data_IF_778274833434
#
_entry.id   IF_778274833434
#
_cell.length_a   1.000
_cell.length_b   1.000
_cell.length_c   1.000
_cell.angle_alpha   90.00
_cell.angle_beta   90.00
_cell.angle_gamma   90.00
#
_symmetry.space_group_name_H-M   'P 1'
#
loop_
_entity.id
_entity.type
_entity.pdbx_description
1 polymer ?
#
# COMPACT_ATOMS: atom_id res chain seq x y z
N UNK A 1 -8.80 11.16 -17.06
CA UNK A 1 -9.73 10.47 -17.29
C UNK A 1 -9.20 9.00 -17.40
N UNK A 2 -8.98 8.36 -18.47
CA UNK A 2 -8.65 7.07 -18.54
C UNK A 2 -7.86 6.31 -17.56
N UNK A 3 -6.65 7.07 -16.57
CA UNK A 3 -6.18 6.69 -15.27
C UNK A 3 -7.04 6.53 -14.37
N UNK A 4 -8.09 6.95 -13.87
CA UNK A 4 -8.40 6.80 -12.92
C UNK A 4 -9.75 5.51 -12.98
N UNK A 5 -9.98 5.35 -14.03
CA UNK A 5 -11.40 4.57 -14.49
C UNK A 5 -10.77 3.02 -14.41
N UNK A 6 -9.95 3.17 -15.56
CA UNK A 6 -8.43 1.97 -15.15
C UNK A 6 -8.00 1.10 -13.82
N UNK A 7 -7.71 2.13 -12.73
CA UNK A 7 -7.49 1.68 -11.06
C UNK A 7 -8.81 1.24 -10.90
N UNK A 8 -9.98 1.93 -10.66
CA UNK A 8 -10.75 1.37 -10.18
C UNK A 8 -11.26 0.01 -10.87
N UNK A 9 -11.24 0.12 -12.10
CA UNK A 9 -11.54 -1.60 -12.65
C UNK A 9 -10.89 -2.65 -12.37
N UNK A 10 -9.85 -1.97 -12.34
CA UNK A 10 -8.37 -3.18 -11.76
C UNK A 10 -8.34 -3.45 -10.34
N UNK A 11 -9.02 -2.27 -9.08
CA UNK A 11 -9.21 -2.83 -7.91
C UNK A 11 -10.42 -3.44 -7.74
N UNK A 12 -11.58 -3.08 -8.57
CA UNK A 12 -12.80 -4.10 -8.44
C UNK A 12 -12.74 -5.66 -8.97
N UNK A 13 -11.31 -5.81 -9.87
CA UNK A 13 -11.24 -7.29 -10.14
C UNK A 13 -10.58 -7.73 -9.15
N UNK A 14 -9.75 -6.80 -8.69
CA UNK A 14 -8.68 -7.93 -7.21
C UNK A 14 -9.82 -7.86 -6.49
N UNK A 15 -10.59 -6.99 -6.03
CA UNK A 15 -11.27 -7.43 -4.92
C UNK A 15 -12.58 -8.31 -5.03
N UNK A 16 -13.03 -8.74 -6.32
CA UNK A 16 -14.03 -9.68 -6.49
C UNK A 16 -13.26 -11.25 -6.99
N UNK A 17 -12.40 -11.48 -7.86
CA UNK A 17 -11.15 -11.95 -7.54
C UNK A 17 -10.80 -12.63 -5.81
N UNK A 18 -10.13 -11.87 -5.12
CA UNK A 18 -10.39 -11.71 -3.75
C UNK A 18 -11.54 -12.51 -2.66
N UNK A 19 -12.56 -12.12 -3.28
CA UNK A 19 -14.01 -12.42 -2.74
C UNK A 19 -14.18 -14.21 -2.78
N UNK A 20 -14.27 -14.11 -4.01
CA UNK A 20 -14.55 -15.58 -4.51
C UNK A 20 -13.48 -16.52 -3.81
N UNK A 21 -12.09 -16.35 -4.07
CA UNK A 21 -11.24 -17.28 -3.17
C UNK A 21 -11.26 -16.82 -1.52
N UNK A 22 -11.83 -16.09 -0.67
CA UNK A 22 -11.94 -16.04 0.21
C UNK A 22 -13.00 -16.95 0.49
N UNK A 23 -14.26 -16.60 0.15
CA UNK A 23 -15.43 -17.89 0.36
C UNK A 23 -15.08 -19.17 -0.07
N UNK A 24 -13.77 -19.66 -1.32
CA UNK A 24 -14.13 -20.75 -1.39
C UNK A 24 -12.77 -20.95 -0.19
N UNK A 25 -11.94 -20.45 -0.17
CA UNK A 25 -10.65 -21.13 1.44
C UNK A 25 -11.57 -20.88 2.47
N UNK A 26 -12.82 -20.24 2.80
CA UNK A 26 -13.28 -20.41 4.23
C UNK A 26 -14.34 -22.02 4.14
N UNK A 27 -14.44 -22.39 3.26
CA UNK A 27 -15.02 -23.48 2.64
C UNK A 27 -14.47 -24.80 2.82
N UNK A 28 -13.31 -24.56 2.13
CA UNK A 28 -12.42 -26.21 2.07
C UNK A 28 -11.49 -25.73 3.02
N UNK A 29 -10.42 -25.07 3.18
CA UNK A 29 -9.86 -24.81 4.76
C UNK A 29 -10.41 -24.87 5.88
N UNK A 30 -10.15 -26.21 6.86
CA UNK A 30 -10.26 -25.97 8.14
C UNK A 30 -9.51 -24.55 8.80
N UNK A 31 -10.81 -24.05 9.74
CA UNK A 31 -9.94 -22.39 10.86
C UNK A 31 -8.55 -22.80 10.85
N UNK A 32 -8.06 -22.08 10.21
CA UNK A 32 -6.36 -22.08 11.25
C UNK A 32 -6.35 -20.78 12.19
N UNK A 33 -6.53 -21.82 13.47
CA UNK A 33 -6.26 -21.16 14.71
C UNK A 33 -5.34 -20.18 15.23
N UNK A 34 -4.95 -19.23 15.18
CA UNK A 34 -4.09 -18.28 15.88
C UNK A 34 -3.57 -19.07 16.91
N UNK A 35 -2.55 -19.51 16.77
CA UNK A 35 -1.15 -19.81 18.10
C UNK A 35 -1.33 -18.66 18.97
N UNK A 36 -2.03 -18.09 19.76
CA UNK A 36 -2.11 -17.52 21.36
C UNK A 36 -0.48 -18.05 21.38
N UNK A 37 0.49 -16.98 21.32
CA UNK A 37 1.88 -17.22 21.56
C UNK A 37 2.44 -15.87 22.13
N UNK A 38 3.25 -15.29 23.24
CA UNK A 38 4.08 -14.19 23.56
C UNK A 38 4.65 -13.66 22.37
N UNK A 39 4.87 -14.36 21.35
CA UNK A 39 5.58 -13.87 20.23
C UNK A 39 4.70 -13.40 19.47
N UNK A 40 3.24 -14.06 18.99
CA UNK A 40 2.32 -13.51 18.20
C UNK A 40 1.59 -12.40 18.68
N UNK A 41 1.09 -12.33 20.08
CA UNK A 41 0.92 -11.18 20.37
C UNK A 41 1.67 -9.78 20.34
N UNK A 42 3.35 -9.99 20.57
CA UNK A 42 3.83 -8.88 19.97
C UNK A 42 4.06 -8.61 18.54
N UNK A 43 4.14 -9.88 17.94
CA UNK A 43 3.58 -9.96 16.27
C UNK A 43 2.44 -9.23 16.12
N UNK A 44 1.22 -9.14 16.24
CA UNK A 44 0.02 -8.71 16.14
C UNK A 44 0.56 -6.46 16.38
N UNK A 45 1.32 -6.71 17.43
CA UNK A 45 1.76 -5.19 17.74
C UNK A 45 2.38 -4.35 16.83
N UNK A 46 3.36 -5.25 16.00
CA UNK A 46 4.07 -4.94 14.76
C UNK A 46 3.00 -4.75 13.51
N UNK A 47 2.01 -5.82 13.40
CA UNK A 47 0.81 -5.78 12.37
C UNK A 47 0.42 -4.14 12.79
N UNK A 48 0.08 -3.88 13.40
CA UNK A 48 -0.91 -2.49 13.70
C UNK A 48 0.18 -1.90 12.97
N UNK A 49 1.74 -1.21 13.93
CA UNK A 49 2.64 -0.31 13.90
C UNK A 49 2.79 -0.13 11.75
N UNK A 50 2.98 -1.56 11.51
CA UNK A 50 2.47 -1.40 9.95
C UNK A 50 1.33 -0.77 9.08
N UNK A 51 0.52 -1.33 9.52
CA UNK A 51 -0.97 -0.81 9.48
C UNK A 51 -1.13 0.75 9.25
N UNK A 52 -0.85 1.66 10.66
CA UNK A 52 -0.42 3.18 10.84
C UNK A 52 0.59 3.41 9.58
N UNK A 53 1.86 2.75 9.33
CA UNK A 53 2.92 3.00 8.20
C UNK A 53 2.51 3.10 6.82
N UNK A 54 1.69 2.46 6.97
CA UNK A 54 1.18 2.07 5.73
C UNK A 54 0.21 3.36 5.43
N UNK A 55 -1.06 3.47 6.26
CA UNK A 55 -1.81 4.46 6.32
C UNK A 55 -1.07 5.60 6.02
N UNK A 56 0.17 6.26 6.77
CA UNK A 56 1.54 7.55 6.27
C UNK A 56 1.73 7.31 4.41
N UNK A 57 2.13 6.22 4.32
CA UNK A 57 2.21 6.10 2.79
C UNK A 57 1.51 6.85 1.99
N UNK A 58 0.58 5.41 1.82
CA UNK A 58 -1.10 5.79 1.40
C UNK A 58 -1.62 7.39 1.28
N UNK A 59 -1.26 7.96 2.71
CA UNK A 59 -1.90 9.55 2.79
C UNK A 59 -1.25 10.65 1.95
N UNK A 60 0.08 10.10 1.97
CA UNK A 60 0.80 11.42 0.71
C UNK A 60 0.15 11.09 -0.74
N UNK A 61 -0.46 10.20 -1.26
CA UNK A 61 -0.78 9.80 -2.57
C UNK A 61 -2.54 10.33 -2.31
N UNK A 62 -3.17 10.02 -1.47
CA UNK A 62 -4.31 10.38 -1.82
C UNK A 62 -4.18 12.23 -1.58
N UNK A 63 -3.00 12.72 -0.60
CA UNK A 63 -2.84 14.60 -0.99
C UNK A 63 -2.44 15.18 -1.86
N UNK A 64 -1.37 13.97 -2.51
CA UNK A 64 -1.36 14.28 -4.19
C UNK A 64 -2.67 14.24 -5.19
N UNK A 65 -3.06 13.17 -4.67
CA UNK A 65 -4.75 13.55 -5.74
C UNK A 65 -5.41 14.72 -5.57
N UNK A 66 -5.63 14.27 -3.98
CA UNK A 66 -6.40 16.37 -3.79
C UNK A 66 -5.98 17.68 -4.07
N UNK A 67 -4.98 17.47 -4.21
CA UNK A 67 -3.92 18.79 -4.02
C UNK A 67 -3.80 18.85 -6.26
N UNK A 68 -3.80 17.83 -6.53
CA UNK A 68 -3.33 17.72 -7.81
C UNK A 68 -4.62 18.15 -8.61
N UNK A 69 -6.05 17.80 -8.42
CA UNK A 69 -6.94 18.30 -8.91
C UNK A 69 -7.05 20.22 -8.55
N UNK A 70 -6.09 20.53 -7.87
CA UNK A 70 -6.20 22.37 -7.90
C UNK A 70 -5.49 22.68 -8.69
N UNK A 71 -4.76 22.36 -9.37
CA UNK A 71 -3.58 22.62 -10.83
C UNK A 71 -4.96 22.62 -11.74
N UNK A 72 -5.89 21.58 -11.66
CA UNK A 72 -6.73 21.71 -13.14
C UNK A 72 -7.86 22.66 -13.05
N UNK A 73 -8.47 22.99 -11.41
CA UNK A 73 -8.96 24.30 -11.54
C UNK A 73 -8.29 25.66 -11.73
N UNK A 74 -6.93 25.64 -11.66
CA UNK A 74 -5.88 26.73 -11.94
C UNK A 74 -6.09 26.77 -13.41
N UNK A 75 -6.17 25.80 -14.48
CA UNK A 75 -5.86 25.64 -15.87
C UNK A 75 -7.20 25.90 -16.32
N UNK A 76 -8.34 25.78 -15.58
CA UNK A 76 -10.41 26.01 -16.47
C UNK A 76 -10.52 27.52 -15.80
N UNK A 77 -10.32 27.91 -13.98
CA UNK A 77 -10.52 29.60 -13.88
C UNK A 77 -9.09 29.92 -13.74
N UNK A 78 -8.25 30.83 -14.69
CA UNK A 78 -6.99 31.28 -14.24
C UNK A 78 -7.14 32.88 -13.60
N UNK A 79 -8.18 33.08 -13.17
CA UNK A 79 -8.55 34.59 -12.43
C UNK A 79 -8.68 34.35 -10.94
N UNK A 80 -9.14 33.05 -10.46
CA UNK A 80 -9.31 32.73 -9.16
C UNK A 80 -8.08 33.11 -8.26
N UNK A 81 -8.39 34.35 -7.57
CA UNK A 81 -7.26 35.09 -7.02
C UNK A 81 -6.55 33.86 -5.77
N UNK A 82 -5.28 34.04 -6.17
CA UNK A 82 -4.29 33.19 -5.59
C UNK A 82 -4.82 33.53 -3.98
N UNK A 83 -5.47 32.61 -2.84
CA UNK A 83 -5.29 32.61 -1.86
C UNK A 83 -3.76 32.34 -1.47
N UNK A 84 -3.78 33.60 -0.04
CA UNK A 84 -1.88 33.63 0.64
C UNK A 84 -2.13 32.66 1.13
N UNK A 85 -3.24 31.06 1.30
CA UNK A 85 -2.46 30.08 1.88
C UNK A 85 -1.71 29.55 1.14
N UNK A 86 -0.42 29.64 1.46
CA UNK A 86 0.41 28.49 1.10
C UNK A 86 -0.08 26.91 2.16
N UNK A 87 -1.14 26.64 1.82
CA UNK A 87 -1.78 25.50 2.27
C UNK A 87 -1.12 24.58 3.37
N UNK A 88 -1.88 24.65 4.43
CA UNK A 88 -1.20 23.63 5.47
C UNK A 88 -1.17 21.82 4.79
N UNK A 89 -1.86 21.74 3.78
CA UNK A 89 -1.79 20.59 2.57
C UNK A 89 -0.54 20.71 2.15
N UNK A 90 -0.01 21.96 1.65
CA UNK A 90 1.36 21.72 0.79
C UNK A 90 2.75 21.35 1.61
N UNK A 91 2.10 22.16 2.67
CA UNK A 91 3.16 22.11 3.91
C UNK A 91 3.60 20.70 4.80
N UNK A 92 2.38 20.14 4.59
CA UNK A 92 2.26 18.68 4.96
C UNK A 92 2.59 17.68 3.97
N UNK A 93 2.39 18.34 2.46
CA UNK A 93 2.72 17.34 1.60
C UNK A 93 4.66 17.28 1.58
N UNK A 94 4.95 18.63 1.88
CA UNK A 94 6.41 18.65 1.61
C UNK A 94 6.99 17.51 2.68
N UNK A 95 6.20 17.62 4.02
CA UNK A 95 6.84 16.91 5.03
C UNK A 95 7.02 15.71 4.94
N UNK A 96 5.96 14.81 4.19
CA UNK A 96 5.65 13.37 4.06
C UNK A 96 6.39 13.11 2.92
N UNK A 97 6.54 13.93 1.46
CA UNK A 97 7.09 13.50 0.73
C UNK A 97 8.93 13.44 1.32
N UNK A 98 9.11 14.16 2.59
CA UNK A 98 10.31 14.03 3.11
C UNK A 98 10.83 12.88 3.38
N UNK A 99 9.63 12.47 4.83
CA UNK A 99 9.70 10.85 5.46
C UNK A 99 9.51 9.96 4.79
N UNK A 100 8.70 10.11 3.65
CA UNK A 100 8.14 8.57 3.33
C UNK A 100 9.13 7.47 3.09
N UNK A 101 10.45 7.82 2.51
CA UNK A 101 11.71 6.93 2.17
C UNK A 101 11.51 6.01 3.47
N UNK A 102 11.78 6.55 4.61
CA UNK A 102 12.14 7.16 5.92
C UNK A 102 11.07 5.38 6.53
N UNK A 103 9.47 6.01 6.40
CA UNK A 103 8.29 5.05 6.90
C UNK A 103 8.72 4.53 6.03
N UNK A 104 8.51 4.14 4.35
CA UNK A 104 8.47 2.90 3.55
C UNK A 104 10.04 2.03 3.90
N UNK A 105 10.98 2.09 4.22
CA UNK A 105 11.85 1.20 4.83
C UNK A 105 11.11 0.45 6.60
N UNK A 106 10.62 1.36 6.94
CA UNK A 106 10.35 1.42 8.41
C UNK A 106 9.32 0.49 8.37
N UNK A 107 8.10 0.62 7.44
CA UNK A 107 7.25 -0.21 6.90
C UNK A 107 7.22 -1.88 6.81
N UNK A 108 8.50 -1.76 5.52
CA UNK A 108 8.90 -2.83 4.80
C UNK A 108 9.58 -3.70 6.17
N UNK A 109 10.53 -3.23 6.96
CA UNK A 109 10.91 -4.13 8.13
C UNK A 109 10.32 -4.81 9.15
N UNK A 110 9.11 -3.60 9.43
CA UNK A 110 8.16 -3.89 10.36
C UNK A 110 7.15 -5.15 9.98
N UNK A 111 6.72 -4.98 8.77
CA UNK A 111 6.12 -5.72 8.08
C UNK A 111 6.18 -7.43 8.19
N UNK A 112 7.43 -7.44 7.57
CA UNK A 112 8.32 -8.87 7.52
C UNK A 112 8.56 -9.28 8.81
N UNK A 113 8.64 -8.69 9.66
CA UNK A 113 8.69 -8.91 11.52
C UNK A 113 7.31 -9.36 11.86
N UNK A 114 6.47 -8.83 11.61
CA UNK A 114 4.99 -9.18 12.44
C UNK A 114 4.86 -10.40 11.34
N UNK A 115 5.31 -11.21 10.03
CA UNK A 115 4.59 -12.05 9.18
C UNK A 115 6.13 -12.92 10.23
N UNK A 116 7.46 -12.85 10.18
CA UNK A 116 7.79 -13.61 11.35
C UNK A 116 7.84 -14.06 12.48
N UNK A 117 7.14 -13.16 13.07
CA UNK A 117 6.70 -13.43 14.61
C UNK A 117 5.37 -14.01 14.35
N UNK A 118 4.26 -14.11 13.74
CA UNK A 118 3.08 -14.59 13.82
C UNK A 118 3.12 -15.76 13.18
N UNK A 119 3.67 -15.99 11.98
CA UNK A 119 4.20 -17.29 11.22
C UNK A 119 3.28 -16.70 10.27
N UNK A 120 3.10 -17.89 8.82
CA UNK A 120 2.04 -17.64 7.58
C UNK A 120 2.08 -19.43 7.10
N UNK A 121 0.83 -19.16 7.09
CA UNK A 121 -0.32 -20.49 6.50
C UNK A 121 0.34 -20.24 5.12
N UNK A 122 0.96 -21.26 4.50
CA UNK A 122 1.45 -21.32 3.00
C UNK A 122 0.62 -21.90 1.91
N UNK A 123 -0.54 -22.45 3.21
CA UNK A 123 -1.79 -23.21 2.02
C UNK A 123 -2.73 -21.96 1.55
N UNK A 124 -3.14 -20.67 2.43
CA UNK A 124 -4.11 -19.80 2.14
C UNK A 124 -3.13 -18.62 1.27
N UNK A 125 -3.50 -18.87 -0.46
CA UNK A 125 -2.49 -17.83 -0.95
C UNK A 125 -2.59 -16.84 -0.70
N UNK A 126 -3.27 -15.98 -0.13
CA UNK A 126 -3.10 -14.47 0.42
C UNK A 126 -1.87 -14.30 0.87
N UNK A 127 -1.32 -15.18 2.32
CA UNK A 127 -0.24 -14.94 2.59
C UNK A 127 1.24 -14.81 2.05
N UNK A 128 1.55 -16.09 0.68
CA UNK A 128 2.69 -16.21 0.41
C UNK A 128 2.05 -15.09 -0.62
N UNK A 129 1.13 -14.59 -1.43
CA UNK A 129 1.10 -13.52 -2.20
C UNK A 129 1.44 -12.48 -1.39
N UNK A 130 1.00 -11.97 -0.33
CA UNK A 130 1.40 -10.43 0.38
C UNK A 130 2.69 -10.39 0.29
N UNK A 131 3.37 -11.89 1.15
CA UNK A 131 5.11 -11.73 1.08
C UNK A 131 5.30 -11.25 -0.07
N UNK A 132 4.99 -12.19 -0.82
CA UNK A 132 5.92 -11.58 -2.58
C UNK A 132 5.64 -10.50 -3.35
N UNK A 133 4.48 -9.95 -2.73
CA UNK A 133 4.17 -8.41 -2.89
C UNK A 133 4.81 -7.38 -2.31
N UNK A 134 5.20 -7.95 -0.60
CA UNK A 134 6.04 -6.84 0.59
C UNK A 134 7.32 -7.02 0.02
N UNK A 135 7.71 -7.97 -0.58
CA UNK A 135 9.33 -8.24 -0.80
C UNK A 135 9.34 -7.65 -2.30
N UNK A 136 8.52 -7.56 -3.32
CA UNK A 136 8.89 -6.76 -4.16
C UNK A 136 8.73 -5.70 -4.20
N UNK A 137 7.68 -5.14 -3.00
CA UNK A 137 7.92 -3.39 -2.95
C UNK A 137 8.96 -2.59 -2.37
N UNK A 138 9.93 -3.68 -1.24
CA UNK A 138 11.13 -3.42 -0.56
C UNK A 138 11.90 -3.67 -1.23
N UNK A 139 12.17 -4.07 -2.80
CA UNK A 139 13.00 -4.32 -3.93
C UNK A 139 13.32 -3.17 -4.56
N UNK A 140 11.69 -2.65 -4.97
CA UNK A 140 11.94 -1.81 -6.32
C UNK A 140 11.60 -0.61 -5.52
N UNK A 141 11.26 -0.79 -4.63
CA UNK A 141 11.27 0.84 -3.34
C UNK A 141 13.06 1.53 -3.28
N UNK A 142 13.80 -0.16 -2.85
CA UNK A 142 15.39 0.66 -2.82
C UNK A 142 15.93 1.31 -4.14
N UNK A 143 15.32 -0.25 -5.41
CA UNK A 143 16.01 0.70 -6.48
C UNK A 143 15.89 2.41 -6.73
N UNK A 144 14.36 2.71 -6.53
CA UNK A 144 14.07 3.90 -6.76
C UNK A 144 15.20 5.33 -6.19
N UNK A 145 16.18 4.65 -4.57
CA UNK A 145 16.38 5.56 -4.06
C UNK A 145 17.70 5.92 -4.93
N UNK A 146 18.33 4.78 -6.18
CA UNK A 146 19.29 4.94 -6.37
C UNK A 146 19.46 6.42 -7.60
N UNK A 147 20.64 7.04 -7.82
CA UNK A 147 20.73 7.70 -9.08
C UNK A 147 20.95 7.37 -10.38
N UNK A 148 19.13 7.71 -10.27
CA UNK A 148 19.28 7.51 -12.25
C UNK A 148 18.72 9.02 -12.73
N UNK A 149 19.25 8.70 -14.02
CA UNK A 149 18.89 9.46 -14.96
C UNK A 149 17.49 10.19 -15.59
N UNK A 150 17.07 11.51 -15.72
CA UNK A 150 15.86 10.86 -16.30
C UNK A 150 15.22 10.64 -17.62
N UNK A 151 16.08 10.21 -18.19
CA UNK A 151 16.14 9.20 -19.37
C UNK A 151 15.29 7.68 -18.93
N UNK A 152 16.30 7.39 -17.45
CA UNK A 152 16.34 6.18 -16.91
C UNK A 152 14.85 6.16 -16.52
N UNK A 153 14.50 6.99 -15.80
CA UNK A 153 12.94 6.96 -15.23
C UNK A 153 12.33 6.89 -15.80
N UNK A 154 12.24 7.83 -17.10
CA UNK A 154 11.10 7.21 -18.01
C UNK A 154 10.46 6.06 -18.23
N UNK A 155 12.09 5.36 -18.41
CA UNK A 155 11.85 4.00 -18.80
C UNK A 155 11.12 2.71 -17.54
N UNK A 156 11.55 3.37 -16.53
CA UNK A 156 11.17 2.92 -15.17
C UNK A 156 9.75 3.34 -14.54
N UNK A 157 9.08 4.19 -15.67
CA UNK A 157 7.63 4.75 -15.20
C UNK A 157 6.66 3.76 -15.17
N UNK A 158 6.72 3.04 -15.40
CA UNK A 158 5.92 1.75 -15.39
C UNK A 158 5.88 0.88 -13.80
N UNK A 159 7.15 0.84 -13.78
CA UNK A 159 7.04 -0.18 -12.41
C UNK A 159 6.89 1.51 -11.37
N UNK A 160 7.02 2.38 -11.35
CA UNK A 160 6.42 3.27 -10.28
C UNK A 160 5.17 3.16 -10.38
N UNK A 161 4.20 3.06 -11.38
CA UNK A 161 2.85 2.61 -11.12
C UNK A 161 2.21 1.33 -10.89
N UNK A 162 3.40 0.58 -11.14
CA UNK A 162 2.99 -0.80 -10.67
C UNK A 162 3.13 -0.65 -8.88
N UNK A 163 3.83 0.02 -8.34
CA UNK A 163 4.22 -0.39 -7.16
C UNK A 163 2.42 0.25 -6.37
N UNK A 164 2.10 1.24 -6.67
CA UNK A 164 0.33 1.86 -6.14
C UNK A 164 -0.19 0.62 -6.46
N UNK A 165 -0.15 -0.11 -7.62
CA UNK A 165 -1.51 -1.00 -7.64
C UNK A 165 -1.32 -2.01 -7.16
N UNK A 166 0.30 -3.13 -6.70
CA UNK A 166 0.63 -3.73 -5.87
C UNK A 166 0.32 -3.54 -4.62
N UNK A 167 0.18 -2.26 -4.27
CA UNK A 167 -0.37 -1.87 -2.84
C UNK A 167 -1.65 -1.94 -2.39
N UNK A 168 -2.55 -1.65 -3.33
CA UNK A 168 -4.07 -1.95 -3.04
C UNK A 168 -3.71 -3.63 -3.02
N UNK A 169 -3.27 -4.58 -3.84
CA UNK A 169 -3.40 -5.99 -3.51
C UNK A 169 -2.98 -6.44 -2.26
N UNK A 170 -2.29 -5.73 -2.06
CA UNK A 170 -1.57 -6.00 -0.30
C UNK A 170 -2.29 -5.89 0.48
N UNK A 171 -3.04 -4.31 0.51
CA UNK A 171 -4.34 -4.11 0.95
C UNK A 171 -5.01 -5.80 1.51
N UNK A 172 -6.05 -5.72 0.45
CA UNK A 172 -6.57 -6.54 -0.08
C UNK A 172 -6.79 -8.26 0.55
N UNK A 173 -5.54 -8.56 0.14
CA UNK A 173 -4.96 -9.73 0.27
C UNK A 173 -4.95 -9.98 1.47
N UNK A 174 -4.22 -9.00 2.35
CA UNK A 174 -3.76 -8.90 3.99
C UNK A 174 -5.52 -9.00 4.88
N UNK A 175 -6.13 -7.67 4.20
CA UNK A 175 -7.42 -7.81 4.88
C UNK A 175 -8.42 -9.16 4.70
N UNK A 176 -8.43 -10.07 3.33
CA UNK A 176 -9.30 -11.12 3.26
C UNK A 176 -8.25 -12.41 4.07
N UNK A 177 -6.78 -12.37 3.91
CA UNK A 177 -5.98 -13.07 4.42
C UNK A 177 -6.11 -13.41 6.15
N UNK A 178 -6.64 -12.19 6.96
CA UNK A 178 -6.75 -11.84 8.40
C UNK A 178 -8.18 -12.62 8.67
N UNK A 179 -9.16 -11.75 7.95
CA UNK A 179 -9.96 -13.17 7.97
C UNK A 179 -10.41 -14.26 8.36
N UNK A 180 -9.84 -14.91 7.51
CA UNK A 180 -9.87 -16.25 7.38
C UNK A 180 -8.67 -16.93 8.45
N UNK A 181 -7.89 -16.41 9.47
CA UNK A 181 -7.40 -16.45 10.92
C UNK A 181 -8.14 -16.30 12.13
N UNK A 182 -8.65 -14.72 12.05
CA UNK A 182 -9.20 -14.22 13.20
C UNK A 182 -10.29 -14.56 13.49
N UNK A 183 -10.71 -16.09 12.92
CA UNK A 183 -12.40 -16.71 13.01
C UNK A 183 -12.13 -17.56 13.89
#
# INVERSE_FOLDING_TARGET
>A
MKSMKGLLIYTGIVLFVSIKYYLYAYAVYSPTHERETFLSEIGEGFGELGLWALLFIYARTVLKLAIGKNKFIDRILPDYSRSPSASFLQKLLGFLNRTHVYVGVAAFAIILLHIALVGMSMKILFFPAVLALVLWQGFFGMFLTWKYSPAELKKFSYLVHAQFVTGIMIGIFAFFGHLLIDN
#
